data_IF_940779808262
#
_entry.id   IF_940779808262
#
_cell.length_a   1.000
_cell.length_b   1.000
_cell.length_c   1.000
_cell.angle_alpha   90.00
_cell.angle_beta   90.00
_cell.angle_gamma   90.00
#
_symmetry.space_group_name_H-M   'P 1'
#
loop_
_entity.id
_entity.type
_entity.pdbx_description
1 polymer ?
#
# COMPACT_ATOMS: atom_id res chain seq x y z
N UNK A 1 -19.55 -22.76 16.48
CA UNK A 1 -18.77 -22.18 15.31
C UNK A 1 -19.03 -22.37 14.08
N UNK A 2 -19.06 -21.12 13.29
CA UNK A 2 -19.10 -21.49 12.05
C UNK A 2 -17.46 -20.95 11.80
N UNK A 3 -17.81 -21.73 10.12
CA UNK A 3 -16.37 -21.21 9.52
C UNK A 3 -16.21 -19.81 9.51
N UNK A 4 -16.85 -18.93 8.98
CA UNK A 4 -16.24 -17.59 8.99
C UNK A 4 -16.15 -16.99 10.60
N UNK A 5 -16.48 -17.30 11.31
CA UNK A 5 -16.23 -17.14 12.97
C UNK A 5 -14.81 -17.36 13.14
N UNK A 6 -14.38 -18.18 12.74
CA UNK A 6 -13.12 -19.36 12.62
C UNK A 6 -12.29 -17.81 11.91
N UNK A 7 -12.54 -17.98 10.59
CA UNK A 7 -11.59 -17.15 9.83
C UNK A 7 -11.54 -15.50 10.34
N UNK A 8 -12.48 -14.86 10.82
CA UNK A 8 -12.50 -14.15 11.14
C UNK A 8 -11.60 -13.45 12.53
N UNK A 9 -11.83 -14.79 13.49
CA UNK A 9 -10.84 -15.06 14.99
C UNK A 9 -9.51 -15.06 14.51
N UNK A 10 -9.10 -15.67 13.53
CA UNK A 10 -7.49 -15.75 12.68
C UNK A 10 -7.39 -14.75 12.28
N UNK A 11 -7.52 -13.90 11.59
CA UNK A 11 -7.69 -12.50 10.80
C UNK A 11 -7.24 -11.57 12.23
N UNK A 12 -8.21 -11.81 12.96
CA UNK A 12 -7.81 -10.77 14.33
C UNK A 12 -7.65 -11.59 15.55
N UNK A 13 -6.79 -11.49 16.08
CA UNK A 13 -6.12 -12.21 17.35
C UNK A 13 -6.16 -11.25 18.28
N UNK A 14 -7.57 -10.92 18.73
CA UNK A 14 -7.79 -10.05 19.84
C UNK A 14 -8.56 -10.54 21.06
N UNK A 15 -8.58 -9.94 22.51
CA UNK A 15 -8.32 -10.48 23.56
C UNK A 15 -9.89 -11.46 23.40
N UNK A 16 -10.86 -11.49 22.74
CA UNK A 16 -12.35 -11.40 22.74
C UNK A 16 -12.40 -12.76 22.21
N UNK A 17 -11.58 -13.63 21.23
CA UNK A 17 -11.56 -15.14 20.35
C UNK A 17 -11.44 -16.02 21.71
N UNK A 18 -12.39 -16.48 21.84
CA UNK A 18 -13.19 -18.15 22.32
C UNK A 18 -12.10 -19.21 21.98
N UNK A 19 -10.48 -18.92 22.36
CA UNK A 19 -9.74 -19.71 21.94
C UNK A 19 -10.14 -21.30 21.72
N UNK A 20 -10.38 -21.86 23.09
CA UNK A 20 -11.21 -23.15 22.98
C UNK A 20 -11.87 -23.79 21.97
N UNK A 21 -13.16 -22.58 21.64
CA UNK A 21 -13.97 -23.09 20.74
C UNK A 21 -13.23 -22.64 19.06
N UNK A 22 -12.41 -22.30 19.20
CA UNK A 22 -11.50 -22.10 17.72
C UNK A 22 -10.84 -23.19 17.52
N UNK A 23 -10.23 -23.74 18.84
CA UNK A 23 -9.05 -25.30 18.49
C UNK A 23 -10.26 -26.38 18.10
N UNK A 24 -11.36 -26.12 19.07
CA UNK A 24 -12.37 -27.42 18.58
C UNK A 24 -13.10 -27.31 17.52
N UNK A 25 -12.97 -26.26 16.73
CA UNK A 25 -13.13 -26.03 15.26
C UNK A 25 -12.19 -26.36 14.40
N UNK A 26 -11.23 -26.23 14.10
CA UNK A 26 -9.79 -26.73 13.67
C UNK A 26 -9.56 -27.97 13.56
N UNK A 27 -9.78 -29.00 14.88
CA UNK A 27 -9.86 -30.00 15.03
C UNK A 27 -11.04 -30.50 13.91
N UNK A 28 -12.13 -30.43 14.04
CA UNK A 28 -13.03 -30.73 13.40
C UNK A 28 -13.50 -30.47 11.33
N UNK A 29 -12.72 -28.98 11.10
CA UNK A 29 -12.98 -28.69 9.92
C UNK A 29 -11.34 -28.89 9.13
N UNK A 30 -11.16 -29.34 8.17
CA UNK A 30 -9.38 -29.41 7.51
C UNK A 30 -9.26 -28.50 6.82
N UNK A 31 -10.27 -27.97 6.31
CA UNK A 31 -10.16 -26.27 5.70
C UNK A 31 -9.87 -25.01 5.95
N UNK A 32 -10.29 -24.78 7.59
CA UNK A 32 -9.74 -24.31 8.57
C UNK A 32 -8.50 -23.99 9.04
N UNK A 33 -8.40 -25.73 9.12
CA UNK A 33 -7.02 -26.01 9.95
C UNK A 33 -5.94 -25.90 8.72
N UNK A 34 -6.01 -26.31 7.63
CA UNK A 34 -5.18 -25.72 6.64
C UNK A 34 -4.94 -24.00 6.31
N UNK A 35 -5.92 -23.50 6.53
CA UNK A 35 -5.85 -21.81 6.31
C UNK A 35 -5.14 -21.54 7.54
N UNK A 36 -5.53 -21.98 8.62
CA UNK A 36 -4.39 -21.57 9.89
C UNK A 36 -2.78 -21.74 10.07
N UNK A 37 -3.18 -23.18 9.15
CA UNK A 37 -1.04 -23.19 9.21
C UNK A 37 -0.65 -22.53 7.98
N UNK A 38 -1.65 -22.27 7.11
CA UNK A 38 -0.90 -21.09 6.06
C UNK A 38 -0.61 -19.78 6.66
N UNK A 39 -1.41 -19.38 7.53
CA UNK A 39 -1.38 -18.15 8.15
C UNK A 39 -0.32 -18.00 9.08
N UNK A 40 -0.20 -19.33 9.61
CA UNK A 40 1.00 -19.16 10.82
C UNK A 40 2.17 -19.76 10.43
N UNK A 41 2.37 -19.81 9.13
CA UNK A 41 3.19 -19.81 8.01
C UNK A 41 3.72 -18.80 7.42
N UNK A 42 2.55 -17.78 7.16
CA UNK A 42 2.92 -16.55 6.46
C UNK A 42 3.56 -15.56 7.83
N UNK A 43 3.16 -15.73 8.69
CA UNK A 43 3.29 -14.80 9.90
C UNK A 43 5.00 -15.29 10.79
N UNK A 44 5.44 -16.40 10.59
CA UNK A 44 6.96 -17.57 10.40
C UNK A 44 7.88 -16.07 9.79
N UNK A 45 7.46 -16.22 8.66
CA UNK A 45 8.38 -15.65 7.23
C UNK A 45 8.10 -14.11 7.53
N UNK A 46 7.35 -13.85 7.97
CA UNK A 46 6.87 -11.75 8.19
C UNK A 46 8.00 -12.28 9.77
N UNK A 47 8.08 -12.54 10.67
CA UNK A 47 8.82 -12.43 11.53
C UNK A 47 10.66 -12.65 11.75
N UNK A 48 10.79 -13.44 10.27
CA UNK A 48 11.91 -13.63 10.08
C UNK A 48 12.48 -12.33 9.32
N UNK A 49 11.50 -11.50 8.69
CA UNK A 49 11.88 -10.68 7.41
C UNK A 49 11.39 -9.62 8.15
N UNK A 50 10.85 -9.40 8.91
CA UNK A 50 10.13 -8.06 9.74
C UNK A 50 11.14 -7.04 10.33
N UNK A 51 11.38 -5.67 9.44
CA UNK A 51 12.40 -4.59 10.10
C UNK A 51 12.03 -4.40 11.36
N UNK A 52 13.49 -3.73 11.81
CA UNK A 52 12.77 -3.97 13.24
C UNK A 52 12.61 -2.71 13.97
N UNK A 53 11.27 -3.12 14.50
CA UNK A 53 10.74 -2.11 15.30
C UNK A 53 10.68 -0.56 15.64
N UNK A 54 10.27 -0.15 14.34
CA UNK A 54 10.63 1.46 14.83
C UNK A 54 10.33 2.36 16.35
N UNK A 55 11.13 2.97 16.62
CA UNK A 55 11.25 3.29 18.32
C UNK A 55 9.69 4.10 18.35
N UNK A 56 9.13 4.80 19.46
CA UNK A 56 7.94 5.61 20.10
C UNK A 56 8.39 6.40 19.21
N UNK A 57 9.65 7.19 19.12
CA UNK A 57 10.01 8.96 18.58
C UNK A 57 9.45 8.89 17.02
N UNK A 58 9.60 7.66 16.46
CA UNK A 58 9.65 7.32 14.99
C UNK A 58 8.35 7.76 14.09
N UNK A 59 7.74 7.00 15.44
CA UNK A 59 6.27 6.76 14.61
C UNK A 59 5.44 8.39 14.94
N UNK A 60 5.78 9.59 16.16
CA UNK A 60 5.41 10.72 16.23
C UNK A 60 6.12 11.59 15.35
N UNK A 61 7.53 11.41 14.37
CA UNK A 61 7.65 12.37 13.10
C UNK A 61 6.91 11.64 12.42
N UNK A 62 6.31 10.47 11.50
CA UNK A 62 5.57 10.40 11.35
C UNK A 62 4.02 10.87 10.96
N UNK A 63 3.64 10.89 12.03
CA UNK A 63 2.64 11.50 12.25
C UNK A 63 2.23 13.14 12.53
N UNK A 64 3.42 13.45 12.67
CA UNK A 64 3.27 14.72 12.93
C UNK A 64 3.81 15.53 11.77
N UNK A 65 4.36 14.65 10.24
CA UNK A 65 4.54 15.15 9.24
C UNK A 65 2.81 15.19 8.37
N UNK A 66 2.39 13.77 8.39
CA UNK A 66 1.16 13.85 8.40
C UNK A 66 0.12 14.96 8.71
N UNK A 67 -0.07 15.32 9.62
CA UNK A 67 -0.91 16.21 10.37
C UNK A 67 -0.24 17.56 9.57
N UNK A 68 0.79 17.64 9.67
CA UNK A 68 1.79 18.96 8.98
C UNK A 68 1.21 19.40 7.28
N UNK A 69 0.64 17.90 7.19
CA UNK A 69 0.36 17.94 5.14
C UNK A 69 -1.24 18.20 5.35
N UNK A 70 -1.60 17.81 6.38
CA UNK A 70 -3.49 17.59 6.36
C UNK A 70 -3.34 19.30 6.61
N UNK A 71 -2.96 20.16 7.59
CA UNK A 71 -2.98 21.18 7.72
C UNK A 71 -2.69 22.45 6.42
N UNK A 72 -1.27 21.97 5.31
CA UNK A 72 -0.87 22.40 4.44
C UNK A 72 -2.19 22.26 2.99
N UNK A 73 -2.86 21.24 3.21
CA UNK A 73 -3.78 20.71 2.24
C UNK A 73 -5.12 21.41 2.24
N UNK A 74 -5.28 21.95 3.67
CA UNK A 74 -6.69 22.39 4.57
C UNK A 74 -6.54 23.83 3.52
N UNK A 75 -7.70 23.73 2.74
CA UNK A 75 -7.91 25.48 1.83
C UNK A 75 -8.25 26.48 2.63
N UNK A 76 -7.44 27.73 2.53
CA UNK A 76 -7.29 28.73 3.41
C UNK A 76 -8.42 29.01 3.34
N UNK A 77 -9.76 28.71 4.27
CA UNK A 77 -11.08 29.35 4.19
C UNK A 77 -10.95 30.65 4.41
N UNK A 78 -11.57 31.39 2.67
CA UNK A 78 -11.74 33.00 2.88
C UNK A 78 -11.92 33.67 4.41
N UNK A 79 -11.33 34.31 4.74
CA UNK A 79 -11.69 34.63 6.18
C UNK A 79 -12.96 35.68 5.90
N UNK A 80 -13.91 35.75 7.20
CA UNK A 80 -14.85 36.48 6.83
C UNK A 80 -14.84 37.61 5.84
N UNK A 81 -15.01 37.88 4.44
CA UNK A 81 -14.81 38.86 3.84
C UNK A 81 -15.50 39.87 4.61
N UNK A 82 -14.39 41.03 5.03
CA UNK A 82 -14.75 42.20 5.30
C UNK A 82 -15.83 42.65 4.50
N UNK A 83 -17.06 42.46 4.60
CA UNK A 83 -17.76 43.31 3.49
C UNK A 83 -17.43 44.30 3.28
N UNK A 84 -17.01 44.85 2.24
CA UNK A 84 -16.61 46.27 1.89
C UNK A 84 -18.07 47.01 1.87
N UNK A 85 -18.27 47.73 2.47
CA UNK A 85 -19.51 48.07 3.31
C UNK A 85 -19.28 49.48 1.23
N UNK A 86 -20.25 48.91 0.46
CA UNK A 86 -20.76 49.91 -0.42
C UNK A 86 -21.98 50.69 0.48
N UNK A 87 -21.90 51.98 0.17
CA UNK A 87 -21.79 53.02 0.48
C UNK A 87 -22.92 53.06 -0.82
N UNK A 88 -23.78 52.51 -0.89
CA UNK A 88 -24.81 52.51 -2.17
C UNK A 88 -25.33 53.75 -1.77
N UNK A 89 -24.93 54.60 -2.62
CA UNK A 89 -26.40 55.64 -2.89
C UNK A 89 -27.59 55.52 -3.13
N UNK A 90 -27.88 55.95 -2.41
CA UNK A 90 -29.91 55.43 -2.68
C UNK A 90 -30.14 55.77 -3.86
N UNK A 91 -30.59 55.03 -4.78
CA UNK A 91 -31.84 55.04 -5.64
C UNK A 91 -33.17 54.47 -5.49
N UNK A 92 -34.13 56.06 -5.38
CA UNK A 92 -35.04 55.45 -4.73
C UNK A 92 -36.56 54.19 -5.82
N UNK A 93 -37.13 53.90 -4.89
CA UNK A 93 -38.15 52.32 -5.22
C UNK A 93 -38.73 52.88 -6.72
N UNK A 94 -38.83 50.81 -6.90
CA UNK A 94 -40.26 50.80 -7.46
C UNK A 94 -40.62 49.65 -7.58
N UNK A 95 -41.36 48.84 -6.71
CA UNK A 95 -41.95 47.40 -7.10
C UNK A 95 -43.03 47.28 -7.76
N UNK A 96 -42.49 45.82 -8.75
CA UNK A 96 -43.04 44.44 -8.88
C UNK A 96 -42.66 43.97 -9.22
N UNK A 97 -43.52 42.59 -8.94
CA UNK A 97 -43.80 41.37 -9.47
C UNK A 97 -42.16 40.40 -10.41
N UNK A 98 -41.84 39.57 -9.64
CA UNK A 98 -41.70 38.16 -10.15
C UNK A 98 -40.33 37.27 -9.49
N UNK A 99 -41.34 36.08 -8.85
CA UNK A 99 -40.29 35.12 -8.39
C UNK A 99 -39.53 34.30 -9.47
N UNK A 100 -38.45 34.29 -9.88
CA UNK A 100 -37.34 33.78 -10.24
C UNK A 100 -36.92 33.00 -9.61
N UNK A 101 -37.35 31.61 -9.86
CA UNK A 101 -36.40 30.19 -9.35
C UNK A 101 -35.14 30.09 -9.33
N UNK A 102 -34.45 30.57 -8.16
CA UNK A 102 -32.90 29.88 -8.28
C UNK A 102 -32.75 28.26 -8.33
N UNK A 103 -31.59 28.19 -9.24
CA UNK A 103 -31.07 27.52 -9.65
C UNK A 103 -29.62 26.76 -8.55
N UNK A 104 -30.57 25.67 -7.79
CA UNK A 104 -29.39 24.80 -7.36
C UNK A 104 -28.51 23.91 -8.03
N UNK A 105 -27.46 24.52 -9.00
CA UNK A 105 -26.49 23.55 -9.31
C UNK A 105 -25.47 23.56 -8.52
N UNK A 106 -24.77 22.10 -8.11
CA UNK A 106 -23.46 21.92 -8.26
C UNK A 106 -23.19 22.10 -7.09
N UNK A 107 -22.87 21.97 -5.87
CA UNK A 107 -22.03 21.89 -5.19
C UNK A 107 -21.23 19.86 -4.68
N UNK A 108 -20.86 19.78 -5.84
CA UNK A 108 -20.54 18.26 -5.98
C UNK A 108 -19.15 18.00 -6.80
N UNK A 109 -18.14 18.61 -6.31
CA UNK A 109 -16.72 17.86 -6.95
C UNK A 109 -16.04 19.09 -6.18
N UNK A 110 -14.95 18.62 -4.75
CA UNK A 110 -14.00 18.66 -4.70
C UNK A 110 -13.45 17.66 -3.85
N UNK A 111 -13.99 16.25 -3.88
CA UNK A 111 -13.32 14.70 -3.47
C UNK A 111 -12.90 14.62 -4.08
N UNK A 112 -12.49 14.44 -5.83
CA UNK A 112 -12.02 13.66 -6.15
C UNK A 112 -10.11 13.88 -6.16
N UNK A 113 -9.58 15.23 -5.49
CA UNK A 113 -8.21 15.15 -5.86
C UNK A 113 -7.18 15.47 -5.21
N UNK A 114 -8.10 15.05 -3.54
CA UNK A 114 -7.29 14.40 -2.69
C UNK A 114 -6.69 13.10 -2.14
N UNK A 115 -7.16 12.20 -3.11
CA UNK A 115 -6.38 11.10 -3.10
C UNK A 115 -5.20 10.45 -3.84
N UNK A 116 -4.77 11.13 -4.95
CA UNK A 116 -3.65 11.31 -5.66
C UNK A 116 -2.41 11.92 -4.99
N UNK A 117 -2.56 12.69 -3.64
CA UNK A 117 -1.67 13.30 -3.07
C UNK A 117 -1.10 12.47 -1.65
N UNK A 118 -1.85 11.38 -1.65
CA UNK A 118 -1.80 10.37 -0.42
C UNK A 118 -0.60 9.71 -1.11
N UNK A 119 -1.04 8.69 -2.30
CA UNK A 119 0.32 7.91 -2.55
C UNK A 119 1.68 8.13 -3.28
N UNK A 120 1.62 9.71 -3.77
CA UNK A 120 3.39 10.49 -3.48
C UNK A 120 3.65 10.24 -2.45
N UNK A 121 3.31 9.76 -1.37
CA UNK A 121 3.99 10.84 0.72
C UNK A 121 4.12 9.12 0.78
N UNK A 122 3.50 8.16 0.28
CA UNK A 122 4.03 6.98 0.40
C UNK A 122 5.59 6.38 0.06
N UNK A 123 5.71 6.84 -1.17
CA UNK A 123 6.79 6.59 -1.57
C UNK A 123 7.83 7.66 -1.12
N UNK A 124 7.85 8.69 -0.77
CA UNK A 124 8.63 9.61 0.06
C UNK A 124 9.46 9.41 1.14
N UNK A 125 8.86 8.64 1.90
CA UNK A 125 9.01 8.03 3.50
C UNK A 125 9.50 7.06 3.61
N UNK A 126 9.53 6.10 2.57
CA UNK A 126 10.04 4.64 2.16
C UNK A 126 11.51 4.68 2.44
N UNK A 127 11.88 5.09 1.44
CA UNK A 127 13.82 5.49 1.55
C UNK A 127 14.46 5.72 2.95
N UNK A 128 13.66 6.10 3.98
CA UNK A 128 14.28 7.05 5.27
C UNK A 128 13.98 5.43 6.27
N UNK A 129 13.11 4.90 5.66
CA UNK A 129 13.05 3.30 6.58
C UNK A 129 13.66 2.23 6.46
N UNK A 130 14.73 2.12 5.15
CA UNK A 130 15.46 1.26 4.16
C UNK A 130 16.85 2.12 4.34
N UNK A 131 17.30 3.19 4.45
CA UNK A 131 18.55 3.27 4.63
C UNK A 131 19.39 2.77 5.53
N UNK A 132 20.27 2.03 5.29
CA UNK A 132 21.57 1.23 5.73
C UNK A 132 21.88 1.39 7.06
N UNK A 133 21.58 0.80 8.07
CA UNK A 133 22.05 1.94 9.17
C UNK A 133 23.51 1.78 9.41
N UNK A 134 24.01 2.60 9.78
CA UNK A 134 25.51 2.82 9.86
C UNK A 134 26.56 1.94 10.75
N UNK A 135 27.06 0.89 10.21
CA UNK A 135 27.46 -0.77 10.40
C UNK A 135 28.52 0.47 11.26
N UNK A 136 28.20 0.13 13.17
CA UNK A 136 29.20 0.15 13.96
C UNK A 136 30.88 -0.46 13.73
N UNK A 137 31.37 1.13 13.73
CA UNK A 137 33.00 0.69 12.89
C UNK A 137 33.64 -0.12 13.99
N UNK A 138 33.43 -1.23 13.82
CA UNK A 138 34.19 -2.02 15.13
C UNK A 138 34.06 -3.63 14.95
N UNK A 139 32.72 -4.04 14.90
CA UNK A 139 32.47 -5.35 14.46
C UNK A 139 33.15 -6.21 13.89
N UNK A 140 34.02 -7.24 14.53
CA UNK A 140 34.91 -7.99 13.77
C UNK A 140 34.37 -8.94 12.55
N UNK A 141 35.04 -8.49 11.42
CA UNK A 141 34.44 -9.74 10.11
C UNK A 141 34.02 -11.28 10.73
N UNK A 142 33.02 -11.81 10.19
CA UNK A 142 33.53 -13.31 10.64
C UNK A 142 33.92 -13.80 9.25
N UNK A 143 35.66 -14.42 9.91
CA UNK A 143 35.98 -15.25 9.22
C UNK A 143 35.14 -16.18 7.91
N UNK A 144 35.24 -16.31 7.20
CA UNK A 144 34.76 -17.28 5.92
C UNK A 144 35.74 -18.22 6.12
N UNK A 145 35.13 -19.49 6.91
CA UNK A 145 35.73 -20.30 7.46
C UNK A 145 35.57 -20.98 5.59
N UNK A 146 36.41 -21.09 4.38
CA UNK A 146 36.12 -22.15 3.82
C UNK A 146 35.99 -23.41 4.04
N UNK A 147 34.22 -23.98 3.75
CA UNK A 147 34.27 -25.19 3.59
C UNK A 147 34.39 -26.14 2.34
N UNK A 148 36.26 -26.90 2.27
CA UNK A 148 35.65 -27.20 1.01
C UNK A 148 34.68 -28.64 1.25
N UNK A 149 33.83 -28.34 0.40
CA UNK A 149 32.80 -29.77 0.31
C UNK A 149 33.09 -30.55 -1.28
N UNK A 150 33.30 -31.37 -0.88
CA UNK A 150 33.33 -32.26 -1.87
C UNK A 150 32.98 -32.03 -3.36
N UNK A 151 33.68 -32.45 -4.44
CA UNK A 151 33.02 -32.82 -5.95
C UNK A 151 32.36 -33.89 -5.87
N UNK A 152 30.88 -34.05 -5.56
CA UNK A 152 29.53 -35.01 -5.90
C UNK A 152 29.16 -34.72 -7.11
N UNK A 153 29.61 -35.81 -8.03
CA UNK A 153 29.65 -35.57 -9.74
C UNK A 153 28.09 -35.68 -10.21
N UNK A 154 27.48 -34.10 -10.23
CA UNK A 154 26.26 -34.24 -10.76
C UNK A 154 26.06 -34.11 -12.35
N UNK A 155 25.17 -35.08 -12.93
CA UNK A 155 25.10 -34.86 -14.50
C UNK A 155 24.68 -33.81 -14.93
N UNK A 156 25.15 -33.28 -15.91
CA UNK A 156 24.87 -32.08 -16.81
C UNK A 156 23.16 -31.82 -16.99
N UNK A 157 22.77 -31.01 -15.53
CA UNK A 157 21.28 -30.51 -15.90
C UNK A 157 21.43 -29.30 -17.06
N UNK A 158 20.27 -29.62 -18.06
CA UNK A 158 20.19 -28.23 -18.60
C UNK A 158 20.10 -26.98 -18.26
N UNK A 159 21.18 -26.18 -18.53
CA UNK A 159 21.61 -24.97 -18.42
C UNK A 159 20.37 -24.25 -18.48
N UNK A 160 19.32 -23.71 -17.80
CA UNK A 160 18.60 -22.49 -18.21
C UNK A 160 18.76 -21.45 -19.05
N UNK A 161 18.83 -21.36 -20.37
CA UNK A 161 19.38 -20.24 -20.94
C UNK A 161 19.21 -18.53 -20.01
N UNK A 162 20.53 -18.19 -19.73
CA UNK A 162 20.09 -17.21 -18.98
C UNK A 162 19.38 -16.07 -20.10
N UNK A 163 18.19 -15.93 -19.37
CA UNK A 163 17.45 -14.70 -20.00
C UNK A 163 18.55 -13.27 -19.74
N UNK A 164 18.60 -12.57 -20.29
CA UNK A 164 19.04 -11.15 -20.30
C UNK A 164 19.13 -10.35 -19.08
N UNK A 165 19.80 -9.77 -18.31
CA UNK A 165 19.29 -9.04 -17.34
C UNK A 165 18.51 -8.39 -17.45
N UNK A 166 17.50 -7.71 -16.96
CA UNK A 166 16.24 -7.12 -17.21
C UNK A 166 16.93 -5.66 -16.69
N UNK A 167 16.81 -5.05 -17.56
CA UNK A 167 16.73 -3.35 -17.00
C UNK A 167 15.65 -2.76 -17.13
N UNK A 168 15.72 -2.20 -15.59
CA UNK A 168 14.43 -1.70 -15.26
C UNK A 168 14.74 0.07 -15.13
N UNK A 169 14.01 0.72 -15.66
CA UNK A 169 14.06 2.01 -16.23
C UNK A 169 13.72 2.83 -14.61
N UNK A 170 14.17 4.09 -13.94
CA UNK A 170 14.50 5.02 -13.06
C UNK A 170 12.85 5.01 -13.31
N UNK A 171 11.53 5.22 -12.52
CA UNK A 171 10.38 5.21 -12.38
C UNK A 171 9.46 4.38 -13.09
N UNK A 172 10.05 3.34 -13.76
CA UNK A 172 8.85 1.88 -14.07
C UNK A 172 8.48 1.01 -12.95
N UNK A 173 7.54 0.62 -12.78
CA UNK A 173 6.84 -0.09 -12.40
C UNK A 173 6.62 -1.30 -13.38
N UNK A 174 7.05 -2.47 -13.04
CA UNK A 174 7.06 -3.84 -13.84
C UNK A 174 6.14 -4.94 -12.63
N UNK A 175 5.34 -5.27 -13.56
CA UNK A 175 4.76 -6.96 -12.55
C UNK A 175 5.24 -7.88 -13.33
N UNK A 176 6.09 -8.97 -12.57
CA UNK A 176 6.73 -9.96 -13.16
C UNK A 176 5.84 -11.13 -12.40
N UNK A 177 5.11 -11.96 -13.34
CA UNK A 177 3.97 -12.61 -13.56
C UNK A 177 5.12 -14.20 -13.97
N UNK A 178 5.14 -15.07 -12.97
CA UNK A 178 5.68 -16.80 -12.89
C UNK A 178 4.31 -17.33 -13.68
N UNK A 179 4.50 -17.60 -15.30
CA UNK A 179 3.38 -18.43 -15.79
C UNK A 179 4.18 -19.47 -16.29
N UNK A 180 4.55 -20.60 -15.19
CA UNK A 180 5.07 -21.76 -15.30
C UNK A 180 6.04 -21.78 -16.03
N UNK A 181 7.24 -20.49 -15.31
CA UNK A 181 8.71 -20.64 -15.33
C UNK A 181 9.01 -20.08 -16.58
N UNK A 182 8.14 -18.78 -17.26
CA UNK A 182 8.54 -17.79 -17.96
C UNK A 182 8.13 -16.62 -17.25
N UNK A 183 8.74 -15.66 -16.96
CA UNK A 183 8.86 -14.24 -16.43
C UNK A 183 7.97 -13.37 -17.54
N UNK A 184 6.79 -13.05 -17.49
CA UNK A 184 6.36 -12.32 -18.35
C UNK A 184 6.59 -10.40 -17.65
N UNK A 185 7.05 -9.40 -18.24
CA UNK A 185 7.12 -7.98 -17.92
C UNK A 185 5.55 -7.13 -18.31
N UNK A 186 5.21 -7.07 -17.24
CA UNK A 186 3.93 -5.70 -17.49
C UNK A 186 4.12 -4.55 -17.59
N UNK A 187 4.11 -3.51 -18.44
CA UNK A 187 4.39 -2.48 -18.43
C UNK A 187 3.18 -1.79 -17.37
N UNK A 188 3.22 -1.33 -16.42
CA UNK A 188 1.56 -0.93 -15.37
C UNK A 188 1.53 0.16 -16.12
N UNK A 189 1.88 1.17 -16.90
CA UNK A 189 2.08 2.71 -17.30
C UNK A 189 1.22 2.15 -18.49
N UNK A 190 1.07 1.27 -19.40
CA UNK A 190 0.96 0.79 -20.85
C UNK A 190 -0.97 0.15 -20.45
N UNK A 191 -1.29 -0.18 -19.43
CA UNK A 191 -2.72 -0.46 -19.05
C UNK A 191 -3.52 0.86 -19.31
N UNK A 192 -4.13 0.75 -20.49
CA UNK A 192 -5.08 1.30 -20.64
C UNK A 192 -6.66 0.81 -20.04
N UNK A 193 -7.00 1.57 -19.45
CA UNK A 193 -8.25 1.70 -17.99
C UNK A 193 -9.31 1.41 -18.85
N UNK A 194 -9.40 0.20 -18.98
CA UNK A 194 -11.19 0.30 -19.91
C UNK A 194 -12.48 0.97 -19.23
N UNK A 195 -13.21 1.49 -20.17
CA UNK A 195 -14.15 2.70 -19.20
C UNK A 195 -13.96 3.39 -18.10
N UNK A 196 -12.89 4.11 -18.06
CA UNK A 196 -12.59 5.17 -17.05
C UNK A 196 -12.28 4.76 -16.08
N UNK A 197 -12.01 3.52 -15.72
CA UNK A 197 -11.71 3.04 -14.64
C UNK A 197 -10.25 3.79 -14.12
N UNK A 198 -10.57 3.92 -12.73
CA UNK A 198 -8.97 4.00 -12.13
C UNK A 198 -7.82 3.17 -12.75
N UNK A 199 -6.13 3.12 -13.24
CA UNK A 199 -5.62 2.46 -13.55
C UNK A 199 -5.00 2.03 -12.20
N UNK A 200 -5.00 2.40 -11.14
CA UNK A 200 -4.34 2.06 -9.72
C UNK A 200 -5.85 0.83 -9.26
N UNK A 201 -6.72 1.36 -9.44
CA UNK A 201 -7.84 0.09 -9.29
C UNK A 201 -7.57 -0.69 -9.86
N UNK A 202 -7.31 -0.80 -11.31
CA UNK A 202 -7.25 -2.35 -12.18
C UNK A 202 -5.75 -2.82 -11.91
N UNK A 203 -4.87 -2.11 -11.05
CA UNK A 203 -3.75 -2.43 -10.69
C UNK A 203 -3.49 -2.99 -9.44
N UNK A 204 -4.34 -3.24 -8.76
CA UNK A 204 -4.83 -3.52 -7.12
C UNK A 204 -5.18 -4.55 -7.44
N UNK A 205 -6.30 -4.86 -7.98
CA UNK A 205 -6.93 -6.31 -8.36
C UNK A 205 -6.46 -7.26 -9.09
N UNK A 206 -5.53 -6.93 -10.09
CA UNK A 206 -4.48 -7.81 -10.79
C UNK A 206 -3.68 -8.04 -9.94
N UNK A 207 -3.02 -7.49 -8.79
CA UNK A 207 -2.21 -8.18 -8.03
C UNK A 207 -3.01 -8.92 -6.56
N UNK A 208 -4.03 -8.93 -6.49
CA UNK A 208 -5.00 -9.60 -5.74
C UNK A 208 -5.46 -11.01 -6.50
N UNK A 209 -5.45 -10.73 -7.86
CA UNK A 209 -5.77 -12.26 -8.64
C UNK A 209 -4.61 -12.91 -8.39
N UNK A 210 -3.36 -12.93 -8.39
CA UNK A 210 -2.71 -13.73 -8.68
C UNK A 210 -1.31 -13.95 -8.13
N UNK A 211 -0.28 -14.85 -8.22
CA UNK A 211 1.36 -15.16 -7.92
C UNK A 211 2.00 -14.02 -8.46
N UNK A 212 2.29 -12.99 -8.04
CA UNK A 212 2.81 -11.77 -8.44
C UNK A 212 3.68 -11.50 -7.61
N UNK A 213 4.80 -10.88 -8.32
CA UNK A 213 6.13 -10.18 -7.71
C UNK A 213 6.28 -8.76 -8.36
N UNK A 214 6.06 -7.66 -7.72
CA UNK A 214 5.88 -6.24 -8.07
C UNK A 214 8.01 -5.56 -7.85
N UNK A 215 7.86 -5.34 -8.98
CA UNK A 215 9.43 -4.80 -8.75
C UNK A 215 9.16 -3.05 -8.99
N UNK A 216 9.46 -2.15 -8.45
CA UNK A 216 9.85 -0.90 -8.83
C UNK A 216 11.64 -0.57 -8.47
N UNK A 217 11.76 0.72 -9.63
CA UNK A 217 13.02 1.01 -9.42
C UNK A 217 12.77 2.60 -8.73
N UNK A 218 13.38 2.84 -7.50
CA UNK A 218 13.46 4.20 -7.16
C UNK A 218 14.30 5.25 -8.52
#
# INVERSE_FOLDING_TARGET
MRCDDVIHALSSPGTGADEPAVARHLASCPDCARRADEAARLERLWDATAPATPGPDAWDLVWSAIDAQLDAARPAMPGPARRPHLRVFGVAAAPTGEAVSRPRRAWAAPAIVASAAAAALLVAIAPAWWAPRPRPEGAPSPAVAASEHSAESRSPQPQPLAEPPLEIQEGQVVLIRDDGGVSKIIDVTSLEPANGEDPWFVFFNRLESGDHVVAMSE
#
